data_IF_658634005387
#
_entry.id   IF_658634005387
#
_cell.length_a   1.000
_cell.length_b   1.000
_cell.length_c   1.000
_cell.angle_alpha   90.00
_cell.angle_beta   90.00
_cell.angle_gamma   90.00
#
_symmetry.space_group_name_H-M   'P 1'
#
loop_
_entity.id
_entity.type
_entity.pdbx_description
1 polymer ?
#
# COMPACT_ATOMS: atom_id res chain seq x y z
N UNK A 1 14.23 5.54 -32.22
CA UNK A 1 14.51 6.92 -31.56
C UNK A 1 13.04 7.11 -31.05
N UNK A 2 13.10 7.62 -30.01
CA UNK A 2 11.37 7.87 -28.94
C UNK A 2 11.22 9.25 -29.71
N UNK A 3 9.75 9.19 -29.95
CA UNK A 3 8.82 10.35 -31.28
C UNK A 3 9.37 11.23 -30.01
N UNK A 4 8.96 12.79 -30.67
CA UNK A 4 9.19 14.11 -29.99
C UNK A 4 7.14 13.90 -29.18
N UNK A 5 6.39 13.09 -29.88
CA UNK A 5 4.78 13.15 -28.92
C UNK A 5 5.08 12.10 -27.97
N UNK A 6 5.78 11.16 -28.01
CA UNK A 6 6.22 10.12 -26.93
C UNK A 6 6.63 10.75 -26.19
N UNK A 7 7.97 11.46 -26.19
CA UNK A 7 8.42 12.01 -25.18
C UNK A 7 7.78 12.94 -24.33
N UNK A 8 6.90 13.95 -25.18
CA UNK A 8 5.96 14.73 -24.51
C UNK A 8 4.38 14.38 -23.83
N UNK A 9 4.04 13.21 -23.92
CA UNK A 9 3.10 12.38 -23.33
C UNK A 9 4.03 11.76 -21.86
N UNK A 10 4.73 11.49 -22.49
CA UNK A 10 5.76 10.82 -21.14
C UNK A 10 5.97 12.02 -20.21
N UNK A 11 6.35 13.03 -20.28
CA UNK A 11 6.49 14.44 -19.65
C UNK A 11 5.05 14.37 -18.64
N UNK A 12 4.06 14.55 -19.64
CA UNK A 12 2.95 14.93 -18.68
C UNK A 12 2.38 14.06 -18.02
N UNK A 13 2.97 12.67 -18.17
CA UNK A 13 2.40 11.61 -17.25
C UNK A 13 3.28 11.76 -16.06
N UNK A 14 4.40 11.94 -16.27
CA UNK A 14 5.42 12.13 -14.94
C UNK A 14 5.04 13.52 -14.23
N UNK A 15 4.86 14.51 -14.69
CA UNK A 15 4.31 15.89 -13.90
C UNK A 15 2.78 15.30 -13.36
N UNK A 16 1.63 14.56 -13.58
CA UNK A 16 0.41 14.42 -13.06
C UNK A 16 0.96 13.36 -11.88
N UNK A 17 2.14 12.59 -12.03
CA UNK A 17 1.84 11.56 -11.17
C UNK A 17 3.25 12.63 -9.99
N UNK A 18 3.66 13.37 -10.29
CA UNK A 18 4.57 14.03 -9.10
C UNK A 18 3.29 14.55 -8.51
N UNK A 19 2.76 15.38 -9.19
CA UNK A 19 1.47 16.11 -8.33
C UNK A 19 0.65 15.17 -7.58
N UNK A 20 0.17 14.17 -8.05
CA UNK A 20 -0.39 13.18 -6.92
C UNK A 20 0.38 12.98 -5.80
N UNK A 21 1.58 12.57 -5.72
CA UNK A 21 2.24 12.72 -4.87
C UNK A 21 3.19 13.65 -3.88
N UNK A 22 2.89 14.92 -4.88
CA UNK A 22 3.25 16.34 -3.83
C UNK A 22 1.76 16.26 -3.43
N UNK A 23 0.48 15.73 -3.84
CA UNK A 23 -0.67 16.15 -2.81
C UNK A 23 -0.70 15.26 -1.41
N UNK A 24 -0.45 14.15 -1.90
CA UNK A 24 -0.04 12.79 -0.41
C UNK A 24 0.28 13.36 0.18
N UNK A 25 1.81 14.14 -0.09
CA UNK A 25 2.68 14.04 0.56
C UNK A 25 2.32 15.28 1.91
N UNK A 26 1.99 16.58 1.00
CA UNK A 26 1.34 17.30 1.76
C UNK A 26 0.46 17.28 2.86
N UNK A 27 -1.14 16.05 2.72
CA UNK A 27 -1.90 15.68 3.07
C UNK A 27 -1.29 14.77 4.68
N UNK A 28 -0.33 14.26 4.59
CA UNK A 28 0.39 13.64 5.49
C UNK A 28 1.54 14.60 6.13
N UNK A 29 1.96 15.62 5.72
CA UNK A 29 2.53 17.23 6.39
C UNK A 29 1.31 17.39 7.30
N UNK A 30 0.11 17.74 6.47
CA UNK A 30 -1.23 18.86 7.04
C UNK A 30 -1.76 18.01 8.49
N UNK A 31 -1.75 16.20 8.29
CA UNK A 31 -2.12 15.47 9.59
C UNK A 31 -1.11 15.51 10.41
N UNK A 32 0.09 15.66 10.32
CA UNK A 32 1.20 15.23 11.34
C UNK A 32 0.92 16.99 12.20
N UNK A 33 0.91 18.11 11.29
CA UNK A 33 0.75 19.26 12.48
C UNK A 33 1.94 19.74 11.30
N UNK A 34 2.86 20.00 10.38
CA UNK A 34 3.66 19.92 9.78
C UNK A 34 3.11 20.88 8.51
N UNK A 35 2.55 22.42 8.68
CA UNK A 35 1.43 23.23 7.63
C UNK A 35 2.01 24.48 7.87
N UNK A 36 2.56 24.85 6.64
CA UNK A 36 3.09 26.37 6.15
C UNK A 36 1.40 27.16 6.23
N UNK A 37 1.31 27.78 7.70
CA UNK A 37 0.89 28.96 7.58
C UNK A 37 0.72 29.75 6.28
N UNK A 38 0.09 30.14 5.49
CA UNK A 38 0.57 31.41 4.22
C UNK A 38 -0.36 32.71 4.64
N UNK A 39 0.66 33.03 5.74
CA UNK A 39 0.71 34.33 6.65
C UNK A 39 0.90 35.92 5.13
N UNK A 40 -0.31 36.85 4.78
CA UNK A 40 0.39 37.82 4.29
C UNK A 40 1.47 38.34 4.85
N UNK A 41 2.30 39.46 4.13
CA UNK A 41 3.74 39.81 4.86
C UNK A 41 2.77 41.07 5.93
N UNK A 42 2.37 41.42 6.14
CA UNK A 42 1.84 42.26 6.90
C UNK A 42 1.48 41.75 8.15
N UNK A 43 0.71 40.12 8.17
CA UNK A 43 0.45 39.66 9.24
C UNK A 43 1.92 39.03 9.78
N UNK A 44 2.57 38.55 9.03
CA UNK A 44 3.58 38.26 9.48
C UNK A 44 4.57 39.30 10.25
N UNK A 45 4.41 40.54 9.97
CA UNK A 45 5.13 41.75 10.63
C UNK A 45 4.08 41.92 12.02
N UNK A 46 2.90 41.72 11.94
CA UNK A 46 2.16 42.35 12.95
C UNK A 46 1.89 41.10 14.70
N UNK A 47 2.07 39.98 13.68
CA UNK A 47 2.18 38.50 14.45
C UNK A 47 3.97 38.42 15.26
N UNK A 48 4.21 38.96 14.96
CA UNK A 48 6.04 39.09 15.17
C UNK A 48 6.24 37.61 15.82
N UNK A 49 6.41 36.54 14.42
CA UNK A 49 5.97 34.99 14.75
C UNK A 49 7.46 34.64 15.43
N UNK A 50 7.40 35.13 16.89
CA UNK A 50 8.14 34.22 17.63
C UNK A 50 8.07 32.69 17.75
N UNK A 51 8.87 32.20 16.95
CA UNK A 51 9.14 30.68 17.56
C UNK A 51 7.28 29.84 17.86
N UNK A 52 6.73 29.94 16.53
CA UNK A 52 5.46 29.23 17.09
C UNK A 52 4.93 27.98 17.78
N UNK A 53 5.41 28.16 19.26
CA UNK A 53 5.28 26.67 19.75
C UNK A 53 3.82 25.96 19.70
N UNK A 54 2.68 27.05 19.40
CA UNK A 54 1.56 26.68 19.48
C UNK A 54 0.67 26.77 18.04
N UNK A 55 0.49 25.74 17.26
CA UNK A 55 -0.58 25.64 16.09
C UNK A 55 -1.30 24.54 16.48
N UNK A 56 -2.54 25.07 16.13
CA UNK A 56 -3.76 24.48 16.79
C UNK A 56 -3.53 23.32 15.53
N UNK A 57 -3.83 21.74 15.57
CA UNK A 57 -3.74 21.23 14.19
C UNK A 57 -5.56 20.13 14.58
N UNK A 58 -6.38 20.97 13.83
CA UNK A 58 -7.62 19.95 13.88
C UNK A 58 -7.80 18.78 12.99
N UNK A 59 -6.67 19.36 11.91
CA UNK A 59 -7.24 17.58 11.15
C UNK A 59 -6.65 16.15 11.74
N UNK A 60 -6.28 15.93 12.54
CA UNK A 60 -6.56 14.39 12.95
C UNK A 60 -7.82 13.98 13.79
N UNK A 61 -8.65 15.28 14.39
CA UNK A 61 -9.57 14.82 15.31
C UNK A 61 -10.41 14.72 14.31
N UNK A 62 -10.62 15.06 13.04
CA UNK A 62 -11.30 15.17 11.87
C UNK A 62 -11.26 13.55 11.41
N UNK A 63 -10.60 13.14 10.85
CA UNK A 63 -9.96 12.02 10.46
C UNK A 63 -9.96 10.54 11.64
N UNK A 64 -9.46 11.07 12.73
CA UNK A 64 -9.40 10.12 13.60
C UNK A 64 -10.59 9.53 14.29
N UNK A 65 -11.61 10.88 13.63
CA UNK A 65 -13.31 10.30 14.20
C UNK A 65 -14.14 9.81 13.18
N UNK A 66 -13.69 9.61 11.85
CA UNK A 66 -14.34 8.97 10.72
C UNK A 66 -13.24 7.47 10.73
N UNK A 67 -11.96 7.24 10.74
CA UNK A 67 -11.97 6.14 10.63
C UNK A 67 -11.65 5.21 11.88
N UNK A 68 -11.47 5.60 13.17
CA UNK A 68 -11.41 5.14 14.06
C UNK A 68 -13.38 4.22 14.30
N UNK A 69 -13.96 4.48 13.73
CA UNK A 69 -15.31 3.35 13.40
C UNK A 69 -15.38 2.44 12.41
N UNK A 70 -14.40 2.55 11.67
CA UNK A 70 -13.89 1.32 10.74
C UNK A 70 -13.20 0.78 11.39
N UNK A 71 -14.34 -0.99 11.45
CA UNK A 71 -13.60 -1.72 12.04
C UNK A 71 -13.81 -3.27 11.09
N UNK A 72 -13.20 -3.86 11.03
CA UNK A 72 -13.25 -5.12 10.56
C UNK A 72 -14.07 -6.16 11.63
N UNK A 73 -15.33 -5.92 10.86
CA UNK A 73 -16.05 -7.33 12.26
C UNK A 73 -15.28 -9.01 12.32
N UNK A 74 -14.99 -8.87 10.84
CA UNK A 74 -14.45 -10.17 10.34
C UNK A 74 -15.10 -10.63 8.98
N UNK A 75 -14.75 -11.55 8.51
CA UNK A 75 -14.97 -12.29 7.42
C UNK A 75 -15.90 -13.55 7.29
N UNK A 76 -16.74 -13.31 6.31
CA UNK A 76 -17.76 -14.37 6.33
C UNK A 76 -17.12 -14.97 4.58
N UNK A 77 -17.43 -16.19 4.32
CA UNK A 77 -17.52 -16.87 2.78
C UNK A 77 -18.96 -16.99 2.15
N UNK A 78 -18.92 -16.45 1.26
CA UNK A 78 -20.73 -16.44 0.90
C UNK A 78 -20.37 -17.13 -0.78
N UNK A 79 -20.79 -18.79 -0.20
CA UNK A 79 -20.54 -19.45 -1.68
C UNK A 79 -20.98 -18.39 -2.67
N UNK A 80 -20.44 -18.87 -3.99
CA UNK A 80 -21.11 -18.88 -5.30
C UNK A 80 -22.34 -18.55 -5.35
N UNK A 81 -23.28 -18.15 -6.48
CA UNK A 81 -24.67 -18.51 -6.72
C UNK A 81 -24.25 -19.58 -7.86
N UNK A 82 -24.52 -20.76 -6.88
CA UNK A 82 -24.68 -22.27 -7.08
C UNK A 82 -25.62 -22.28 -8.19
N UNK A 83 -25.41 -22.32 -9.68
CA UNK A 83 -26.50 -22.43 -10.34
C UNK A 83 -27.74 -23.47 -10.22
N UNK A 84 -28.86 -22.80 -9.69
CA UNK A 84 -30.24 -23.56 -9.47
C UNK A 84 -30.17 -25.46 -9.82
N UNK A 85 -30.04 -26.26 -8.86
CA UNK A 85 -30.22 -27.75 -8.59
C UNK A 85 -29.88 -28.75 -8.25
N UNK A 86 -30.17 -28.94 -6.63
CA UNK A 86 -30.40 -29.96 -6.10
C UNK A 86 -31.35 -30.05 -5.06
N UNK A 87 -31.97 -30.73 -4.69
CA UNK A 87 -33.22 -31.04 -3.29
C UNK A 87 -32.18 -31.29 -1.80
N UNK A 88 -32.54 -30.22 -1.19
CA UNK A 88 -32.19 -30.09 0.34
C UNK A 88 -32.52 -31.35 0.51
N UNK A 89 -31.98 -32.02 0.66
CA UNK A 89 -31.87 -33.77 2.08
C UNK A 89 -31.06 -33.24 2.66
N UNK A 90 -31.80 -32.39 3.99
CA UNK A 90 -31.20 -31.86 5.34
C UNK A 90 -31.06 -33.16 5.66
N UNK A 91 -29.99 -33.61 5.86
CA UNK A 91 -28.94 -35.10 6.66
C UNK A 91 -28.90 -34.26 8.27
N UNK A 92 -29.73 -34.06 9.13
CA UNK A 92 -29.80 -34.13 10.31
C UNK A 92 -27.71 -34.50 10.71
N UNK A 93 -26.96 -34.21 10.67
CA UNK A 93 -25.65 -34.71 11.00
C UNK A 93 -24.70 -33.58 11.70
N UNK A 94 -24.05 -33.59 12.62
CA UNK A 94 -23.73 -33.07 13.94
C UNK A 94 -22.02 -32.64 12.94
N UNK A 95 -21.74 -32.06 11.56
CA UNK A 95 -20.70 -31.63 10.86
C UNK A 95 -20.86 -30.38 10.49
N UNK A 96 -20.27 -29.52 11.28
CA UNK A 96 -19.62 -28.45 11.30
C UNK A 96 -19.77 -27.68 9.35
N UNK A 97 -20.31 -26.96 9.18
CA UNK A 97 -20.52 -26.73 7.42
C UNK A 97 -18.78 -26.38 7.44
N UNK A 98 -18.46 -26.81 5.98
CA UNK A 98 -17.26 -26.65 5.50
C UNK A 98 -16.76 -24.70 5.43
N UNK A 99 -17.92 -23.86 5.13
CA UNK A 99 -18.10 -22.73 5.09
C UNK A 99 -17.68 -21.68 6.03
N UNK A 100 -18.47 -22.53 7.39
CA UNK A 100 -18.50 -21.86 8.85
C UNK A 100 -16.68 -21.85 9.32
N UNK A 101 -16.66 -23.09 8.98
CA UNK A 101 -14.96 -23.69 9.46
C UNK A 101 -13.94 -22.43 8.68
N UNK A 102 -14.05 -22.35 7.16
CA UNK A 102 -12.94 -21.26 6.58
C UNK A 102 -13.14 -19.70 7.21
N UNK A 103 -14.34 -19.40 7.27
CA UNK A 103 -14.59 -18.33 7.89
C UNK A 103 -13.96 -18.03 9.20
N UNK A 104 -13.72 -19.08 10.12
CA UNK A 104 -13.50 -19.41 11.34
C UNK A 104 -11.98 -19.15 11.26
N UNK A 105 -11.25 -20.25 10.11
CA UNK A 105 -9.74 -20.35 10.33
C UNK A 105 -9.06 -19.04 9.45
N UNK A 106 -9.94 -18.00 8.91
CA UNK A 106 -9.18 -16.76 8.48
C UNK A 106 -9.58 -15.86 9.55
N UNK A 107 -10.34 -15.59 10.47
CA UNK A 107 -10.48 -15.08 11.41
C UNK A 107 -9.48 -15.23 12.17
N UNK A 108 -9.38 -16.09 12.84
CA UNK A 108 -8.27 -16.36 14.03
C UNK A 108 -6.97 -15.90 13.29
N UNK A 109 -6.57 -16.36 11.56
CA UNK A 109 -5.60 -15.43 11.29
C UNK A 109 -5.69 -14.25 11.81
N UNK A 110 -6.79 -13.68 10.86
CA UNK A 110 -6.44 -12.42 11.42
C UNK A 110 -6.70 -11.78 12.54
N UNK A 111 -7.27 -12.12 13.78
CA UNK A 111 -7.11 -11.94 15.13
C UNK A 111 -5.49 -12.21 15.36
N UNK A 112 -4.59 -13.50 15.29
CA UNK A 112 -3.13 -13.59 15.16
C UNK A 112 -2.34 -12.53 14.52
N UNK A 113 -2.60 -11.88 13.79
CA UNK A 113 -1.68 -11.15 12.78
C UNK A 113 -2.36 -9.78 13.57
N UNK A 114 -2.89 -9.59 14.54
CA UNK A 114 -3.33 -8.24 15.62
C UNK A 114 -4.32 -7.44 14.60
N UNK A 115 -5.32 -8.01 13.47
CA UNK A 115 -5.57 -7.49 12.33
C UNK A 115 -6.41 -6.44 13.19
N UNK A 116 -6.85 -6.31 14.06
CA UNK A 116 -7.48 -4.73 14.24
C UNK A 116 -6.50 -3.90 14.51
N UNK A 117 -5.80 -4.40 15.10
CA UNK A 117 -4.22 -3.23 14.69
C UNK A 117 -4.00 -2.72 13.07
N UNK A 118 -3.87 -3.98 12.15
CA UNK A 118 -3.92 -3.27 10.93
C UNK A 118 -4.67 -2.86 10.15
N UNK A 119 -6.01 -2.84 10.58
CA UNK A 119 -7.37 -2.24 10.10
C UNK A 119 -7.20 -0.74 10.23
N UNK A 120 -7.31 -0.69 11.45
CA UNK A 120 -7.02 0.60 11.92
C UNK A 120 -6.02 1.50 11.06
N UNK A 121 -4.65 0.96 11.06
CA UNK A 121 -3.63 1.82 10.56
C UNK A 121 -3.80 1.69 9.39
N UNK A 122 -4.59 0.64 8.35
CA UNK A 122 -5.16 0.88 6.81
C UNK A 122 -6.17 1.76 6.52
N UNK A 123 -7.24 1.99 7.64
CA UNK A 123 -8.05 2.79 6.89
C UNK A 123 -8.13 4.11 7.89
N UNK A 124 -7.17 4.08 8.62
CA UNK A 124 -6.37 5.58 8.76
C UNK A 124 -5.58 6.14 7.83
N UNK A 125 -4.66 5.41 7.21
CA UNK A 125 -4.11 5.89 5.90
C UNK A 125 -4.61 5.53 4.94
N UNK A 126 -5.61 5.13 4.59
CA UNK A 126 -6.59 5.52 3.55
C UNK A 126 -8.12 6.45 3.16
N UNK A 127 -8.20 6.63 4.73
CA UNK A 127 -8.96 8.59 5.17
C UNK A 127 -8.09 9.48 4.53
N UNK A 128 -6.27 9.67 5.15
CA UNK A 128 -5.94 10.51 5.04
C UNK A 128 -5.07 10.48 3.40
N UNK A 129 -4.56 9.85 2.96
CA UNK A 129 -3.81 9.32 1.41
C UNK A 129 -4.87 9.02 0.09
N UNK A 130 -6.00 8.60 0.25
CA UNK A 130 -7.03 7.96 -0.61
C UNK A 130 -6.72 6.83 -0.55
N UNK A 131 -5.91 6.53 -0.12
CA UNK A 131 -5.04 4.82 -0.41
C UNK A 131 -4.43 3.93 0.02
N UNK A 132 -4.35 2.94 0.77
CA UNK A 132 -3.41 1.98 1.49
C UNK A 132 -3.66 0.52 1.02
N UNK A 133 -2.77 -0.26 1.88
CA UNK A 133 -2.68 -2.15 0.88
C UNK A 133 -2.43 -2.57 1.92
N UNK A 134 -3.30 -3.68 2.05
CA UNK A 134 -2.58 -4.86 2.68
C UNK A 134 -2.05 -5.97 1.60
N UNK A 135 -0.70 -6.19 1.84
CA UNK A 135 -0.31 -7.51 0.81
C UNK A 135 -0.30 -8.67 2.07
N UNK A 136 -0.51 -10.02 1.33
CA UNK A 136 -1.04 -10.71 1.74
C UNK A 136 0.49 -11.86 1.50
N UNK A 137 1.25 -12.47 2.43
CA UNK A 137 2.51 -13.35 2.43
C UNK A 137 2.18 -14.61 3.03
N UNK A 138 2.84 -15.62 2.82
CA UNK A 138 2.76 -16.87 3.04
C UNK A 138 3.57 -16.93 4.20
N UNK A 139 3.49 -17.64 4.99
CA UNK A 139 4.51 -17.82 6.17
C UNK A 139 4.83 -19.54 5.68
N UNK A 140 6.03 -20.09 5.85
CA UNK A 140 6.24 -21.21 5.55
C UNK A 140 6.13 -21.81 7.37
N UNK A 141 7.01 -21.16 8.04
CA UNK A 141 7.30 -22.12 9.45
C UNK A 141 5.99 -21.76 10.53
N UNK A 142 4.56 -20.63 9.93
CA UNK A 142 3.88 -21.09 10.71
C UNK A 142 2.71 -21.78 10.07
N UNK A 143 2.80 -21.81 8.62
CA UNK A 143 1.66 -22.95 7.66
C UNK A 143 -0.05 -21.76 7.50
N UNK A 144 0.13 -20.50 7.60
CA UNK A 144 -0.62 -19.66 7.26
C UNK A 144 -0.36 -18.65 6.57
N UNK A 145 -0.66 -17.24 6.19
CA UNK A 145 -1.09 -16.32 5.60
C UNK A 145 -0.65 -15.40 6.87
N UNK A 146 0.14 -13.84 6.03
CA UNK A 146 0.54 -13.10 7.04
C UNK A 146 -0.20 -11.80 6.41
N UNK A 147 -0.44 -11.00 6.89
CA UNK A 147 -1.08 -9.82 6.92
C UNK A 147 0.05 -8.58 7.13
N UNK A 148 0.44 -7.59 5.83
CA UNK A 148 1.75 -6.83 5.89
C UNK A 148 0.60 -5.25 5.52
N UNK A 149 0.70 -4.58 6.13
CA UNK A 149 0.42 -3.25 5.91
C UNK A 149 0.96 -2.56 5.13
N UNK A 150 0.51 -2.10 4.29
CA UNK A 150 1.55 -0.76 3.38
C UNK A 150 1.09 1.35 3.08
N UNK A 151 1.77 1.42 3.05
CA UNK A 151 1.05 2.60 2.85
C UNK A 151 1.15 3.07 1.29
N UNK A 152 0.31 3.83 0.64
CA UNK A 152 0.47 4.67 -0.61
C UNK A 152 2.15 4.67 -0.38
N UNK A 153 2.52 4.29 -1.90
CA UNK A 153 3.61 5.55 -2.30
C UNK A 153 3.89 6.93 -2.48
N UNK A 154 4.89 7.25 -1.99
CA UNK A 154 5.29 9.20 -2.11
C UNK A 154 6.84 8.82 -1.72
N UNK A 155 7.17 9.07 -3.48
CA UNK A 155 9.27 9.34 -2.99
C UNK A 155 9.60 10.12 -2.29
N UNK A 156 9.10 11.48 -1.52
CA UNK A 156 9.57 12.49 -1.19
C UNK A 156 9.16 12.78 0.10
N UNK A 157 9.07 13.93 0.86
CA UNK A 157 8.39 14.87 2.09
C UNK A 157 8.73 13.95 3.19
N UNK A 158 8.42 14.49 4.47
CA UNK A 158 9.13 14.65 5.94
C UNK A 158 8.67 13.14 6.95
N UNK A 159 7.34 12.91 6.24
CA UNK A 159 6.26 11.76 7.08
C UNK A 159 7.72 10.12 7.38
N UNK A 160 7.63 9.72 7.94
CA UNK A 160 8.35 8.33 8.05
C UNK A 160 7.85 7.46 7.14
N UNK A 161 6.62 7.52 6.54
CA UNK A 161 5.87 6.46 5.64
C UNK A 161 6.44 6.52 4.67
N UNK A 162 7.25 8.08 4.40
CA UNK A 162 7.47 7.85 2.51
C UNK A 162 8.73 7.46 2.03
N UNK A 163 8.91 7.58 1.23
CA UNK A 163 10.30 6.60 0.67
C UNK A 163 9.89 4.95 0.28
N UNK A 164 9.11 4.59 1.03
CA UNK A 164 8.29 3.27 1.07
C UNK A 164 6.41 3.36 0.61
N UNK A 165 6.24 2.21 0.11
CA UNK A 165 4.65 1.97 0.45
C UNK A 165 4.29 0.65 -1.34
N UNK A 166 2.90 1.13 -1.60
CA UNK A 166 2.45 0.62 -3.02
C UNK A 166 1.83 1.64 -3.44
N UNK A 167 2.10 1.19 -4.65
CA UNK A 167 1.32 2.24 -5.98
C UNK A 167 0.38 0.69 -6.71
N UNK A 168 -0.44 1.22 -7.11
CA UNK A 168 -1.96 0.24 -8.48
C UNK A 168 -1.75 1.36 -9.68
N UNK A 169 -1.15 0.82 -10.43
CA UNK A 169 -1.41 1.29 -11.77
C UNK A 169 -2.60 0.58 -12.52
N UNK A 170 -3.23 1.62 -12.85
CA UNK A 170 -4.16 1.24 -13.62
C UNK A 170 -4.20 1.19 -14.96
N UNK A 171 -5.06 0.21 -16.31
CA UNK A 171 -5.38 1.02 -17.35
C UNK A 171 -6.25 2.06 -17.54
N UNK A 172 -6.20 2.68 -19.13
CA UNK A 172 -6.62 3.76 -19.00
C UNK A 172 -8.13 3.89 -19.05
N UNK A 173 -9.14 3.35 -18.69
CA UNK A 173 -10.06 2.90 -18.34
C UNK A 173 -10.46 3.48 -16.51
N UNK A 174 -8.92 3.74 -15.90
CA UNK A 174 -9.06 4.18 -13.92
C UNK A 174 -9.47 3.08 -13.59
N UNK A 175 -9.95 1.86 -14.06
CA UNK A 175 -10.79 0.88 -13.07
C UNK A 175 -10.35 -0.62 -12.97
N UNK A 176 -9.63 -0.91 -14.54
CA UNK A 176 -9.02 -2.35 -14.00
C UNK A 176 -7.55 -1.93 -13.46
N UNK A 177 -7.28 -3.07 -12.74
CA UNK A 177 -5.74 -2.84 -12.14
C UNK A 177 -5.00 -3.63 -13.39
N UNK A 178 -3.75 -2.81 -14.03
CA UNK A 178 -2.76 -3.46 -14.59
C UNK A 178 -1.76 -3.96 -13.83
N UNK A 179 -1.17 -3.59 -12.86
CA UNK A 179 -0.25 -4.18 -12.14
C UNK A 179 -0.35 -2.89 -10.60
N UNK A 180 0.30 -3.47 -9.73
CA UNK A 180 0.58 -3.41 -8.20
C UNK A 180 2.44 -3.16 -8.38
N UNK A 181 2.88 -2.04 -7.71
CA UNK A 181 4.10 -1.74 -7.26
C UNK A 181 4.55 -1.68 -5.80
N UNK A 182 5.52 -2.38 -5.54
CA UNK A 182 5.72 -2.26 -4.05
C UNK A 182 7.24 -1.85 -3.71
N UNK A 183 7.34 -0.58 -3.18
CA UNK A 183 8.48 -0.10 -3.27
C UNK A 183 9.74 0.05 -2.15
N UNK A 184 10.40 0.14 -1.52
CA UNK A 184 11.20 0.27 -0.29
C UNK A 184 12.76 0.10 -0.34
N UNK A 185 12.96 0.87 0.66
CA UNK A 185 14.47 0.55 1.05
C UNK A 185 15.17 -0.48 2.18
N UNK A 186 15.99 -0.80 1.62
CA UNK A 186 16.37 -2.15 2.75
C UNK A 186 17.98 -1.71 3.04
N UNK A 187 18.84 -2.53 3.61
CA UNK A 187 20.10 -2.42 4.21
C UNK A 187 20.57 -3.45 4.18
N UNK A 188 21.42 -3.39 3.06
CA UNK A 188 22.44 -4.71 2.75
C UNK A 188 23.00 -5.51 3.78
N UNK A 189 22.79 -6.43 4.75
CA UNK A 189 23.40 -6.76 6.00
C UNK A 189 24.88 -7.25 6.09
N UNK A 190 25.71 -7.38 4.57
CA UNK A 190 26.40 -7.85 4.59
C UNK A 190 27.74 -6.16 4.16
N UNK A 191 27.30 -5.21 3.04
CA UNK A 191 27.90 -3.92 3.10
C UNK A 191 27.21 -2.99 4.18
N UNK A 192 26.41 -3.07 4.87
CA UNK A 192 25.94 -1.48 5.28
C UNK A 192 25.03 -0.74 4.20
N UNK A 193 24.92 -0.99 3.23
CA UNK A 193 24.55 0.07 2.05
C UNK A 193 23.09 0.35 2.24
N UNK A 194 22.57 1.02 1.64
CA UNK A 194 21.01 1.52 1.34
C UNK A 194 20.95 0.48 0.13
N UNK A 195 19.99 -0.32 -0.11
CA UNK A 195 19.93 -0.72 -1.33
C UNK A 195 18.00 -0.86 -2.09
N UNK A 196 17.68 -0.05 -3.05
CA UNK A 196 16.51 -0.07 -3.20
C UNK A 196 15.78 -1.38 -3.54
N UNK A 197 14.79 -1.69 -3.91
CA UNK A 197 13.77 -2.99 -3.90
C UNK A 197 12.50 -2.62 -4.26
N UNK A 198 11.76 -3.38 -5.37
CA UNK A 198 10.91 -2.99 -6.54
C UNK A 198 10.43 -3.83 -6.69
N UNK A 199 9.44 -4.35 -6.49
CA UNK A 199 8.34 -5.77 -6.60
C UNK A 199 7.28 -4.71 -7.34
N UNK A 200 7.15 -5.86 -8.60
CA UNK A 200 6.09 -5.50 -9.55
C UNK A 200 4.93 -7.12 -9.39
N UNK A 201 3.89 -6.35 -9.51
CA UNK A 201 3.00 -7.23 -9.37
C UNK A 201 1.68 -7.51 -10.52
N UNK A 202 2.37 -8.42 -10.96
CA UNK A 202 1.37 -8.22 -12.68
C UNK A 202 0.42 -9.23 -12.49
N UNK A 203 -0.95 -9.45 -13.17
CA UNK A 203 -1.81 -10.62 -12.88
C UNK A 203 -1.81 -11.97 -13.17
N UNK A 204 -0.33 -12.01 -14.06
CA UNK A 204 0.05 -13.38 -14.47
C UNK A 204 1.51 -13.68 -13.89
N UNK A 205 2.48 -12.40 -12.97
CA UNK A 205 3.80 -12.86 -12.71
C UNK A 205 4.20 -11.56 -11.62
N UNK A 206 5.43 -11.93 -10.99
CA UNK A 206 5.85 -11.37 -9.91
C UNK A 206 7.17 -11.15 -10.54
N UNK A 207 7.90 -9.89 -10.59
CA UNK A 207 8.73 -9.37 -11.29
C UNK A 207 9.48 -8.51 -10.12
N UNK A 208 10.82 -8.99 -9.57
CA UNK A 208 11.39 -8.41 -8.56
C UNK A 208 12.48 -7.65 -9.01
N UNK A 209 13.10 -6.24 -8.45
CA UNK A 209 14.08 -5.27 -8.90
C UNK A 209 14.79 -4.74 -7.76
N UNK A 210 16.45 -4.72 -7.41
CA UNK A 210 16.94 -4.49 -6.82
C UNK A 210 17.85 -3.34 -7.52
N UNK A 211 18.23 -2.18 -6.71
CA UNK A 211 18.99 -1.11 -7.48
C UNK A 211 19.81 -0.41 -6.14
N UNK A 212 21.41 -0.34 -6.16
CA UNK A 212 22.06 0.38 -5.19
C UNK A 212 21.94 1.64 -5.15
N UNK A 213 21.69 2.03 -3.82
CA UNK A 213 21.23 3.92 -3.80
C UNK A 213 22.06 4.72 -4.20
N UNK A 214 22.94 3.99 -4.27
CA UNK A 214 24.41 5.28 -5.10
C UNK A 214 23.88 6.18 -6.35
N UNK A 215 23.42 7.63 -5.39
CA UNK A 215 23.58 9.07 -6.11
C UNK A 215 22.71 9.67 -5.14
N UNK A 216 22.48 10.94 -4.68
CA UNK A 216 22.22 11.91 -4.18
C UNK A 216 20.95 12.28 -5.44
N UNK A 217 19.76 12.14 -6.01
CA UNK A 217 18.83 12.93 -6.52
C UNK A 217 18.13 12.21 -7.38
N UNK A 218 18.64 10.61 -7.89
CA UNK A 218 17.81 9.78 -8.89
C UNK A 218 17.10 8.62 -8.15
N UNK A 219 15.77 9.21 -7.42
CA UNK A 219 14.98 8.32 -7.15
C UNK A 219 14.72 7.31 -7.57
N UNK A 220 14.50 7.55 -9.36
CA UNK A 220 14.50 6.23 -10.27
C UNK A 220 15.65 5.93 -11.17
N UNK A 221 15.89 4.94 -10.89
CA UNK A 221 16.85 4.57 -12.66
C UNK A 221 17.61 3.13 -12.09
N UNK A 222 18.47 2.51 -12.76
CA UNK A 222 19.69 1.36 -12.76
C UNK A 222 18.89 0.38 -11.67
N UNK A 223 17.13 0.14 -12.13
CA UNK A 223 16.64 -1.26 -11.73
C UNK A 223 17.12 -2.45 -12.33
N UNK A 224 18.29 -3.35 -11.19
CA UNK A 224 18.40 -4.75 -11.99
C UNK A 224 17.66 -5.71 -11.09
N UNK A 225 17.82 -6.96 -12.25
CA UNK A 225 16.92 -8.07 -12.00
C UNK A 225 17.45 -8.48 -10.78
N UNK A 226 16.36 -9.09 -9.32
CA UNK A 226 16.34 -9.65 -8.44
C UNK A 226 16.15 -10.86 -7.90
N UNK A 227 16.65 -12.09 -7.56
CA UNK A 227 16.08 -13.31 -6.77
C UNK A 227 16.34 -13.58 -5.63
N UNK A 228 15.39 -13.64 -4.97
CA UNK A 228 15.23 -14.10 -3.38
C UNK A 228 15.86 -15.64 -3.25
N UNK A 229 16.31 -15.94 -1.88
CA UNK A 229 16.62 -17.43 -1.77
C UNK A 229 15.53 -18.40 -1.56
N UNK A 230 15.54 -19.38 -2.82
CA UNK A 230 14.59 -20.20 -3.24
C UNK A 230 13.62 -19.53 -4.13
N UNK A 231 13.78 -18.55 -4.77
CA UNK A 231 13.55 -18.08 -6.41
C UNK A 231 13.65 -18.80 -7.27
N UNK A 232 13.38 -20.05 -8.20
CA UNK A 232 13.82 -20.75 -9.58
C UNK A 232 13.50 -20.56 -10.67
N UNK A 233 12.65 -18.99 -11.04
CA UNK A 233 12.79 -18.86 -12.09
C UNK A 233 12.63 -17.18 -11.89
N UNK A 234 12.98 -16.09 -12.35
CA UNK A 234 12.24 -15.14 -13.21
C UNK A 234 11.84 -14.65 -14.65
N UNK A 235 11.14 -14.11 -14.49
CA UNK A 235 10.45 -13.64 -13.50
C UNK A 235 8.97 -14.51 -13.04
N UNK A 236 8.55 -14.78 -11.71
CA UNK A 236 7.71 -15.85 -10.73
C UNK A 236 6.64 -15.76 -11.70
N UNK A 237 6.31 -16.69 -12.03
CA UNK A 237 4.81 -17.33 -11.79
C UNK A 237 3.45 -17.28 -10.73
N UNK A 238 2.62 -16.65 -10.55
CA UNK A 238 1.89 -16.99 -9.57
C UNK A 238 1.78 -18.43 -9.38
N UNK A 239 1.64 -19.16 -7.86
CA UNK A 239 1.02 -20.53 -7.90
C UNK A 239 -0.29 -20.88 -7.84
N UNK A 240 -1.01 -19.72 -8.20
CA UNK A 240 -2.32 -20.22 -8.29
C UNK A 240 -2.86 -19.85 -9.64
N UNK A 241 -2.03 -20.30 -10.56
CA UNK A 241 -2.33 -20.15 -12.02
C UNK A 241 -3.64 -21.95 -12.40
N UNK A 242 -4.21 -21.93 -11.35
CA UNK A 242 -5.59 -22.55 -11.42
C UNK A 242 -6.33 -22.09 -12.50
N UNK A 243 -6.70 -22.76 -13.98
CA UNK A 243 -7.30 -22.67 -15.13
C UNK A 243 -9.13 -22.62 -14.29
#
# INVERSE_FOLDING_TARGET
AISVENLTFLRWLFEQEATEQDNVALYREYYDGDHNVKLSSRQEEYIQAVDGRFNLNMCPVVVNSMTDRLIISGFSVSAPPSTQNDEATAVDGDGEDPEETWAAILNEWWADNRGDGLGRKNNLAAGRDGNSYIIVSWNDEAGRPQFEWQPRFVAHGGNPNNGRGVKVHYEADGVTIMCASKRWTDIDAETLDQVRRLNLYWPDRIEKYSADASGEGDFEGNWQEWEDEGDNVWPLPWLDTAR
#
